data_IF_332070209033
#
_entry.id   IF_332070209033
#
_cell.length_a   1.000
_cell.length_b   1.000
_cell.length_c   1.000
_cell.angle_alpha   90.00
_cell.angle_beta   90.00
_cell.angle_gamma   90.00
#
_symmetry.space_group_name_H-M   'P 1'
#
loop_
_entity.id
_entity.type
_entity.pdbx_description
1 polymer ?
#
# COMPACT_ATOMS: atom_id res chain seq x y z
N UNK A 1 -3.11 8.83 14.45
CA UNK A 1 -2.80 8.46 12.96
C UNK A 1 -1.45 8.58 12.76
N UNK A 2 -0.41 7.53 11.98
CA UNK A 2 0.71 7.36 11.57
C UNK A 2 0.15 7.87 9.65
N UNK A 3 0.60 8.65 9.77
CA UNK A 3 0.55 8.98 8.05
C UNK A 3 1.72 8.57 7.00
N UNK A 4 1.26 8.53 6.06
CA UNK A 4 2.37 8.08 4.38
C UNK A 4 1.94 8.87 3.42
N UNK A 5 3.72 9.59 3.62
CA UNK A 5 3.24 10.72 2.66
C UNK A 5 1.90 12.29 2.25
N UNK A 6 1.44 12.69 3.69
CA UNK A 6 0.07 13.06 3.57
C UNK A 6 -1.59 12.98 2.96
N UNK A 7 -1.07 11.64 2.31
CA UNK A 7 -2.69 10.73 1.49
C UNK A 7 -3.56 11.50 2.28
N UNK A 8 -3.83 11.88 3.60
CA UNK A 8 -4.75 11.89 4.39
C UNK A 8 -4.99 13.63 4.41
N UNK A 9 -4.54 14.67 3.85
CA UNK A 9 -4.62 15.83 4.32
C UNK A 9 -5.97 16.41 3.98
N UNK A 10 -6.68 15.51 2.94
CA UNK A 10 -7.73 15.71 2.36
C UNK A 10 -8.55 14.71 2.48
N UNK A 11 -8.55 13.92 3.68
CA UNK A 11 -9.64 12.93 3.55
C UNK A 11 -9.10 11.50 2.96
N UNK A 12 -9.81 10.57 3.67
CA UNK A 12 -10.08 9.83 2.78
C UNK A 12 -11.12 8.59 2.62
N UNK A 13 -11.20 8.51 1.22
CA UNK A 13 -12.55 7.01 1.01
C UNK A 13 -12.35 5.80 0.91
N UNK A 14 -13.12 5.42 1.59
CA UNK A 14 -12.89 3.81 2.27
C UNK A 14 -14.06 3.29 1.51
N UNK A 15 -13.88 2.04 0.65
CA UNK A 15 -14.25 0.93 0.59
C UNK A 15 -14.95 -0.05 0.56
N UNK A 16 -16.33 -0.77 1.07
CA UNK A 16 -16.26 -2.31 1.57
C UNK A 16 -16.94 -3.06 0.43
N UNK A 17 -17.25 -4.27 0.32
CA UNK A 17 -18.20 -4.94 -0.70
C UNK A 17 -19.29 -4.93 -0.37
N UNK A 18 -19.39 -4.92 1.23
CA UNK A 18 -21.04 -5.07 1.69
C UNK A 18 -21.88 -3.80 2.22
N UNK A 19 -21.10 -2.83 2.69
CA UNK A 19 -21.17 -2.15 3.81
C UNK A 19 -21.29 -0.57 2.65
N UNK A 20 -20.76 -0.55 1.66
CA UNK A 20 -20.27 0.78 0.42
C UNK A 20 -19.33 1.46 0.75
N UNK A 21 -19.18 2.60 0.22
CA UNK A 21 -18.12 3.84 0.61
C UNK A 21 -18.48 4.51 2.19
N UNK A 22 -17.48 5.04 2.63
CA UNK A 22 -17.40 5.80 3.92
C UNK A 22 -16.07 6.87 3.70
N UNK A 23 -16.58 8.07 3.65
CA UNK A 23 -15.72 8.78 3.94
C UNK A 23 -14.91 9.16 5.17
N UNK A 24 -13.51 9.36 5.47
CA UNK A 24 -13.05 9.22 6.88
C UNK A 24 -12.26 10.70 6.48
N UNK A 25 -13.23 12.00 7.23
CA UNK A 25 -12.11 12.58 7.54
C UNK A 25 -11.18 12.93 7.99
N UNK A 26 -10.34 14.38 7.21
CA UNK A 26 -9.29 14.54 7.65
C UNK A 26 -8.81 14.32 9.10
N UNK A 27 -7.94 13.76 9.99
CA UNK A 27 -7.30 13.97 11.18
C UNK A 27 -5.75 13.97 11.35
N UNK A 28 -5.66 14.80 12.82
CA UNK A 28 -4.12 14.99 12.89
C UNK A 28 -3.08 13.94 12.93
N UNK A 29 -2.19 13.84 12.17
CA UNK A 29 -1.40 12.64 12.16
C UNK A 29 -0.19 12.90 14.00
N UNK A 30 0.03 11.83 14.36
CA UNK A 30 0.72 11.97 15.74
C UNK A 30 2.50 11.85 15.14
N UNK A 31 2.51 11.04 13.93
CA UNK A 31 3.93 10.83 12.95
C UNK A 31 3.61 11.04 11.58
N UNK A 32 4.56 11.67 11.22
CA UNK A 32 4.25 11.97 9.12
C UNK A 32 5.54 11.18 8.95
N UNK A 33 5.39 10.13 7.81
CA UNK A 33 6.58 9.85 7.80
C UNK A 33 6.13 9.73 6.05
N UNK A 34 7.39 9.70 5.16
CA UNK A 34 7.64 9.24 3.57
C UNK A 34 8.02 7.52 3.13
N UNK A 35 8.66 7.21 4.71
CA UNK A 35 9.05 5.52 4.49
C UNK A 35 8.44 4.84 4.61
N UNK A 36 7.41 3.46 3.94
CA UNK A 36 7.11 2.63 4.50
C UNK A 36 7.01 1.77 5.36
N UNK A 37 8.35 1.64 5.38
CA UNK A 37 9.16 0.80 6.53
C UNK A 37 9.15 1.61 7.53
N UNK A 38 9.54 2.75 7.97
CA UNK A 38 9.55 3.49 9.23
C UNK A 38 7.57 3.46 9.99
N UNK A 39 6.79 3.47 8.72
CA UNK A 39 5.66 3.73 9.18
C UNK A 39 5.05 2.14 9.56
N UNK A 40 5.57 1.25 9.04
CA UNK A 40 4.55 -0.11 9.08
C UNK A 40 5.28 -0.39 10.97
N UNK A 41 6.81 -0.01 11.18
CA UNK A 41 7.97 -0.21 12.25
C UNK A 41 7.35 0.32 13.62
N UNK A 42 6.85 1.36 13.02
CA UNK A 42 6.22 2.61 14.08
C UNK A 42 4.53 1.96 14.48
N UNK A 43 3.75 1.48 13.66
CA UNK A 43 2.58 0.71 13.66
C UNK A 43 2.79 -0.37 15.00
N UNK A 44 3.84 -1.31 14.18
CA UNK A 44 4.02 -2.38 14.79
C UNK A 44 4.63 -2.60 16.53
N UNK A 45 5.16 -1.26 16.60
CA UNK A 45 5.60 -0.72 17.96
C UNK A 45 4.81 -0.31 18.87
N UNK A 46 3.19 0.29 18.62
CA UNK A 46 2.07 0.26 19.11
C UNK A 46 1.80 1.95 19.41
N UNK A 47 2.85 2.85 18.25
CA UNK A 47 2.33 4.16 18.23
C UNK A 47 1.46 4.33 17.44
N UNK A 48 0.22 3.54 16.91
CA UNK A 48 -0.94 3.83 16.47
C UNK A 48 -1.18 3.11 14.95
N UNK A 49 -2.48 3.56 14.68
CA UNK A 49 -2.96 3.18 13.20
C UNK A 49 -2.51 3.60 12.33
N UNK A 50 -2.13 3.28 10.96
CA UNK A 50 -2.41 3.97 9.55
C UNK A 50 -3.06 3.24 8.30
N UNK A 51 -2.83 3.79 7.30
CA UNK A 51 -3.08 3.10 6.27
C UNK A 51 -1.91 2.30 5.64
N UNK A 52 -1.65 1.02 5.02
CA UNK A 52 -0.65 0.36 4.81
C UNK A 52 -1.12 -0.06 3.32
N UNK A 53 -0.17 -0.27 1.87
CA UNK A 53 -0.52 -1.03 0.74
C UNK A 53 -0.55 -2.53 1.42
N UNK A 54 -2.01 -3.18 0.95
CA UNK A 54 -2.39 -4.45 1.16
C UNK A 54 -1.19 -5.71 1.01
N UNK A 55 -0.23 -5.54 0.16
CA UNK A 55 0.90 -6.61 -0.10
C UNK A 55 2.39 -5.93 1.09
N UNK A 56 2.21 -4.69 1.55
CA UNK A 56 3.49 -4.18 2.68
C UNK A 56 2.50 -5.03 4.17
N UNK A 57 1.14 -5.02 4.49
CA UNK A 57 0.91 -5.27 5.32
C UNK A 57 0.83 -6.58 5.28
N UNK A 58 0.42 -7.66 4.39
CA UNK A 58 0.53 -9.37 4.25
C UNK A 58 2.08 -9.76 4.20
N UNK A 59 2.80 -9.08 3.73
CA UNK A 59 4.37 -9.10 4.05
C UNK A 59 5.30 -9.30 5.12
N UNK A 60 4.59 -8.44 5.95
CA UNK A 60 5.02 -7.86 6.96
C UNK A 60 4.36 -9.30 8.31
N UNK A 61 3.02 -8.92 8.16
CA UNK A 61 2.43 -10.40 8.87
C UNK A 61 2.93 -11.53 8.80
N UNK A 62 3.44 -11.87 7.86
CA UNK A 62 3.29 -13.46 7.20
C UNK A 62 5.68 -13.68 7.72
N UNK A 63 6.05 -12.61 8.14
CA UNK A 63 7.05 -13.13 8.58
C UNK A 63 7.36 -12.23 10.44
N UNK A 64 6.47 -11.05 10.29
CA UNK A 64 6.16 -11.02 11.88
C UNK A 64 4.96 -11.08 12.31
N UNK A 65 4.50 -12.63 12.41
CA UNK A 65 2.85 -12.75 13.31
C UNK A 65 2.54 -12.26 14.25
N UNK A 66 1.39 -11.57 14.09
CA UNK A 66 0.79 -10.79 15.56
C UNK A 66 1.50 -9.86 16.11
N UNK A 67 2.44 -8.84 15.00
CA UNK A 67 2.64 -7.65 15.70
C UNK A 67 1.90 -6.57 14.47
N UNK A 68 1.14 -6.69 13.56
CA UNK A 68 0.06 -5.65 13.19
C UNK A 68 -0.92 -6.84 12.99
N UNK A 69 -2.15 -5.97 12.76
CA UNK A 69 -3.49 -6.33 12.10
C UNK A 69 -4.76 -5.41 11.80
N UNK A 70 -5.06 -5.98 10.94
CA UNK A 70 -6.44 -4.86 10.02
C UNK A 70 -7.17 -4.51 11.33
N UNK A 71 -6.97 -2.57 11.02
CA UNK A 71 -8.52 -2.66 12.39
C UNK A 71 -9.64 -2.54 11.84
N UNK A 72 -9.97 -2.45 10.23
CA UNK A 72 -11.07 -2.56 9.35
C UNK A 72 -11.26 -3.30 8.70
N UNK A 73 -12.00 -4.41 9.04
CA UNK A 73 -11.78 -5.93 7.99
C UNK A 73 -12.37 -5.18 6.91
N UNK A 74 -12.21 -6.18 5.62
CA UNK A 74 -12.85 -5.23 3.91
C UNK A 74 -13.16 -4.56 3.56
N UNK A 75 -12.39 -3.23 4.83
CA UNK A 75 -12.27 -1.80 4.20
C UNK A 75 -11.07 -1.62 3.50
N UNK A 76 -11.13 -1.07 2.48
CA UNK A 76 -9.84 -0.37 1.81
C UNK A 76 -10.23 0.87 1.26
N UNK A 77 -8.78 1.47 1.16
CA UNK A 77 -8.84 2.96 0.21
C UNK A 77 -9.05 2.39 -1.41
N UNK A 78 -9.48 3.54 -2.52
CA UNK A 78 -8.77 3.18 -3.45
C UNK A 78 -7.36 2.62 -4.24
N UNK A 79 -7.24 1.98 -5.06
CA UNK A 79 -6.11 1.13 -5.29
C UNK A 79 -5.07 2.37 -5.88
N UNK A 80 -4.00 2.11 -5.81
CA UNK A 80 -2.57 2.80 -5.94
C UNK A 80 -2.05 1.82 -7.25
N UNK A 81 -2.15 2.67 -8.74
CA UNK A 81 -1.69 2.42 -9.80
C UNK A 81 0.23 2.20 -9.46
N UNK A 82 0.95 1.24 -9.85
CA UNK A 82 1.97 0.63 -10.33
C UNK A 82 2.47 0.62 -11.53
N UNK A 83 3.35 2.18 -11.91
CA UNK A 83 3.92 1.75 -13.27
C UNK A 83 5.08 1.52 -13.53
N UNK A 84 5.44 0.91 -14.54
CA UNK A 84 6.68 0.29 -15.02
C UNK A 84 6.81 0.98 -16.25
N UNK A 85 7.90 1.70 -16.36
CA UNK A 85 8.36 3.21 -17.35
C UNK A 85 9.55 2.48 -17.98
N UNK A 86 9.53 3.17 -19.04
CA UNK A 86 10.70 2.52 -19.63
C UNK A 86 10.78 3.03 -21.15
N UNK A 87 11.98 3.26 -21.40
CA UNK A 87 12.82 4.17 -22.92
C UNK A 87 11.93 3.95 -24.24
N UNK A 88 11.35 5.02 -24.67
CA UNK A 88 10.68 4.59 -26.17
C UNK A 88 11.60 3.97 -27.16
N UNK A 89 10.69 3.20 -28.16
CA UNK A 89 11.72 2.27 -29.36
C UNK A 89 12.64 1.53 -28.67
N UNK A 90 13.28 0.51 -30.03
CA UNK A 90 13.43 -1.07 -29.69
C UNK A 90 14.27 -0.92 -28.33
N UNK A 91 13.87 -1.82 -27.90
CA UNK A 91 15.02 -2.59 -26.11
C UNK A 91 16.40 -3.15 -26.94
N UNK A 92 17.74 -3.22 -26.45
CA UNK A 92 18.51 -4.27 -26.33
C UNK A 92 17.48 -5.63 -25.66
N UNK A 93 18.17 -6.67 -26.27
CA UNK A 93 17.67 -8.11 -25.78
C UNK A 93 17.48 -8.18 -24.25
N UNK A 94 18.70 -7.80 -23.74
CA UNK A 94 18.65 -8.11 -22.00
C UNK A 94 17.65 -6.98 -21.21
N UNK A 95 17.22 -5.88 -21.71
CA UNK A 95 15.90 -5.10 -21.08
C UNK A 95 14.38 -6.04 -21.60
N UNK A 96 14.73 -6.24 -22.68
CA UNK A 96 13.24 -6.76 -23.21
C UNK A 96 13.26 -8.34 -22.93
N UNK A 97 14.36 -8.98 -22.02
CA UNK A 97 14.01 -10.30 -21.63
C UNK A 97 13.28 -9.77 -19.75
N UNK A 98 14.73 -9.02 -19.32
CA UNK A 98 14.08 -8.31 -18.14
C UNK A 98 12.45 -7.45 -17.78
N UNK A 99 11.88 -7.33 -18.96
CA UNK A 99 10.85 -6.64 -18.87
C UNK A 99 9.72 -7.97 -19.33
N UNK A 100 10.15 -8.57 -19.63
CA UNK A 100 9.23 -10.02 -19.90
C UNK A 100 9.01 -10.59 -18.44
N UNK A 101 10.11 -11.13 -17.80
CA UNK A 101 10.23 -11.94 -16.65
C UNK A 101 9.00 -10.71 -15.09
N UNK A 102 9.41 -9.28 -15.25
CA UNK A 102 9.10 -8.70 -14.39
C UNK A 102 7.36 -8.55 -14.78
N UNK A 103 6.82 -8.79 -16.43
CA UNK A 103 5.15 -9.19 -16.38
C UNK A 103 4.51 -10.21 -16.20
N UNK A 104 5.56 -11.66 -16.25
CA UNK A 104 5.44 -12.84 -15.82
C UNK A 104 4.86 -13.04 -14.32
N UNK A 105 6.11 -12.20 -13.85
CA UNK A 105 6.19 -12.32 -12.12
C UNK A 105 5.19 -11.06 -11.03
N UNK A 106 4.39 -10.82 -12.03
CA UNK A 106 3.18 -9.59 -11.57
C UNK A 106 2.29 -10.49 -10.39
N UNK A 107 2.07 -10.36 -9.13
CA UNK A 107 1.18 -10.72 -8.50
C UNK A 107 -0.06 -10.57 -8.90
N UNK A 108 -0.59 -11.94 -8.80
CA UNK A 108 -2.06 -12.56 -9.38
C UNK A 108 -3.15 -10.92 -8.66
N UNK A 109 -2.81 -10.57 -7.04
CA UNK A 109 -3.92 -9.31 -6.45
C UNK A 109 -3.29 -8.00 -7.09
N UNK A 110 -2.51 -7.98 -7.86
CA UNK A 110 -1.87 -6.45 -8.48
C UNK A 110 -2.73 -6.64 -10.13
N UNK A 111 -3.70 -7.71 -10.72
CA UNK A 111 -4.41 -7.48 -11.73
C UNK A 111 -5.45 -7.39 -11.64
N UNK A 112 -6.36 -7.10 -10.50
CA UNK A 112 -7.21 -7.09 -9.99
C UNK A 112 -7.97 -5.26 -9.37
#
# INVERSE_FOLDING_TARGET
WIDFGSIQENGLLLSHPEQGEFFLEPFVSRLYSDNIAMQIDSIANGHGIGLLPTWTAQGYEKHHPGRITPCLEGWLSEPITINCYTPAGRHPLRLSVLLEDIHQSIPLDWKY
#
